data_IF_255994875809
#
_entry.id   IF_255994875809
#
_cell.length_a   1.000
_cell.length_b   1.000
_cell.length_c   1.000
_cell.angle_alpha   90.00
_cell.angle_beta   90.00
_cell.angle_gamma   90.00
#
_symmetry.space_group_name_H-M   'P 1'
#
loop_
_entity.id
_entity.type
_entity.pdbx_description
1 polymer ?
#
# COMPACT_ATOMS: atom_id res chain seq x y z
N UNK A 1 -7.03 6.67 12.84
CA UNK A 1 -6.71 6.54 11.62
C UNK A 1 -7.23 5.64 10.58
N UNK A 2 -7.71 5.50 9.83
CA UNK A 2 -8.60 4.48 9.45
C UNK A 2 -7.90 3.27 8.34
N UNK A 3 -6.51 3.79 8.03
CA UNK A 3 -5.69 3.12 7.08
C UNK A 3 -4.98 1.75 7.58
N UNK A 4 -4.74 0.79 7.38
CA UNK A 4 -4.78 -0.54 7.51
C UNK A 4 -3.28 -0.91 6.96
N UNK A 5 -2.35 -2.50 7.62
CA UNK A 5 -0.73 -2.51 7.20
C UNK A 5 -1.42 -4.30 7.09
N UNK A 6 -1.04 -5.09 6.32
CA UNK A 6 -1.51 -6.43 5.84
C UNK A 6 -0.27 -7.02 5.87
N UNK A 7 0.18 -7.62 6.57
CA UNK A 7 1.43 -8.59 6.26
C UNK A 7 1.41 -10.10 5.62
N UNK A 8 2.01 -10.37 4.30
CA UNK A 8 1.63 -11.61 4.08
C UNK A 8 3.05 -12.01 3.27
N UNK A 9 3.21 -13.30 3.26
CA UNK A 9 4.37 -14.37 2.87
C UNK A 9 5.26 -13.48 1.54
N UNK A 10 4.10 -13.25 0.25
CA UNK A 10 4.39 -12.45 -0.63
C UNK A 10 3.03 -11.44 -0.91
N UNK A 11 2.34 -10.98 -0.08
CA UNK A 11 1.44 -9.63 0.07
C UNK A 11 0.08 -9.61 -0.76
N UNK A 12 0.76 -10.90 -1.75
CA UNK A 12 -0.44 -10.74 -3.72
C UNK A 12 -1.87 -11.26 -2.72
N UNK A 13 -1.74 -12.49 -2.22
CA UNK A 13 -3.20 -12.76 -1.79
C UNK A 13 -3.96 -12.17 -0.91
N UNK A 14 -3.17 -11.04 -0.13
CA UNK A 14 -4.16 -10.23 1.32
C UNK A 14 -4.75 -9.20 0.50
N UNK A 15 -3.73 -8.37 -0.64
CA UNK A 15 -4.02 -7.43 -1.21
C UNK A 15 -5.19 -8.21 -2.22
N UNK A 16 -5.34 -8.88 -2.84
CA UNK A 16 -6.75 -9.27 -3.80
C UNK A 16 -7.95 -9.16 -2.93
N UNK A 17 -7.71 -10.40 -1.56
CA UNK A 17 -8.73 -9.97 -0.50
C UNK A 17 -9.34 -8.90 -0.30
N UNK A 18 -8.22 -7.51 0.69
CA UNK A 18 -8.80 -6.73 0.91
C UNK A 18 -9.73 -6.02 -0.33
N UNK A 19 -9.06 -5.38 -1.72
CA UNK A 19 -9.41 -4.99 -2.54
C UNK A 19 -10.96 -5.69 -3.21
N UNK A 20 -11.52 -6.55 -2.62
CA UNK A 20 -12.91 -6.81 -2.86
C UNK A 20 -13.50 -6.36 -2.31
N UNK A 21 -13.42 -5.21 -0.97
CA UNK A 21 -14.18 -4.77 -0.63
C UNK A 21 -14.41 -3.19 -0.84
N UNK A 22 -15.71 -2.31 -1.05
CA UNK A 22 -15.85 -1.22 -1.51
C UNK A 22 -14.89 -0.19 -0.52
N UNK A 23 -14.39 0.83 -1.23
CA UNK A 23 -13.72 1.41 -0.43
C UNK A 23 -11.77 1.46 -0.16
N UNK A 24 -11.86 0.18 -0.37
CA UNK A 24 -10.37 -0.34 -0.31
C UNK A 24 -9.63 -0.45 -1.07
N UNK A 25 -8.57 0.45 -1.33
CA UNK A 25 -7.29 0.68 -2.01
C UNK A 25 -6.30 -0.36 -1.37
N UNK A 26 -6.04 -1.12 -1.53
CA UNK A 26 -4.80 -1.99 -1.15
C UNK A 26 -3.39 -2.40 -2.34
N UNK A 27 -2.55 -1.71 -1.59
CA UNK A 27 -1.17 -1.86 -2.11
C UNK A 27 -0.22 -2.92 -2.04
N UNK A 28 0.46 -3.54 -2.72
CA UNK A 28 1.70 -4.72 -2.70
C UNK A 28 2.94 -3.43 -2.69
N UNK A 29 3.52 -3.27 -1.69
CA UNK A 29 4.54 -1.98 -1.58
C UNK A 29 6.05 -3.09 -1.23
N UNK A 30 7.09 -2.96 -2.03
CA UNK A 30 8.26 -3.39 -1.70
C UNK A 30 9.25 -2.62 -1.45
N UNK A 31 8.99 -1.31 -1.93
CA UNK A 31 10.43 -0.11 -1.92
C UNK A 31 9.79 1.18 -1.26
N UNK A 32 10.55 1.80 -1.05
CA UNK A 32 10.29 3.61 -0.52
C UNK A 32 9.83 4.27 -1.51
N UNK A 33 9.91 3.71 -2.77
CA UNK A 33 9.45 5.00 -4.09
C UNK A 33 8.29 4.45 -3.67
N UNK A 34 7.59 3.23 -4.37
CA UNK A 34 6.27 2.62 -4.45
C UNK A 34 5.38 2.85 -2.92
N UNK A 35 5.94 3.32 -1.70
CA UNK A 35 5.11 3.72 -1.09
C UNK A 35 4.91 4.97 -1.04
N UNK A 36 5.72 5.92 -1.51
CA UNK A 36 5.32 7.25 -1.58
C UNK A 36 4.04 7.33 -2.59
N UNK A 37 4.41 6.49 -4.00
CA UNK A 37 3.67 6.73 -5.20
C UNK A 37 2.10 6.18 -4.60
N UNK A 38 1.95 4.88 -4.05
CA UNK A 38 0.92 4.90 -4.06
C UNK A 38 -0.25 5.59 -2.52
N UNK A 39 0.96 6.46 -1.98
CA UNK A 39 0.11 6.95 -1.35
C UNK A 39 -0.57 8.72 -1.92
N UNK A 40 0.57 8.93 -2.44
CA UNK A 40 0.53 10.06 -2.74
C UNK A 40 -0.43 10.85 -4.49
N UNK A 41 -0.43 8.95 -5.20
CA UNK A 41 -1.24 9.27 -6.40
C UNK A 41 -2.44 8.72 -6.54
N UNK A 42 -2.76 7.41 -5.41
CA UNK A 42 -4.22 6.40 -5.26
C UNK A 42 -4.51 6.42 -4.15
N UNK A 43 -3.84 7.56 -3.08
CA UNK A 43 -4.28 7.09 -1.96
C UNK A 43 -4.52 5.74 -1.50
N UNK A 44 -3.70 5.03 -1.69
CA UNK A 44 -4.02 3.75 -1.08
C UNK A 44 -4.09 3.76 0.78
N UNK A 45 -5.22 2.95 1.35
CA UNK A 45 -5.23 2.92 2.41
C UNK A 45 -4.92 2.08 2.94
N UNK A 46 -4.51 0.70 2.77
CA UNK A 46 -3.98 -0.36 2.91
C UNK A 46 -2.81 -1.07 1.86
N UNK A 47 -2.16 -0.70 3.06
CA UNK A 47 -0.27 -1.30 3.01
C UNK A 47 -0.38 -2.91 3.05
N UNK A 48 -0.08 -3.75 2.12
CA UNK A 48 0.36 -4.68 2.12
C UNK A 48 1.81 -5.24 1.60
N UNK A 49 2.38 -5.79 3.06
CA UNK A 49 3.88 -6.15 3.27
C UNK A 49 4.62 -7.26 2.52
N UNK A 50 4.74 -8.06 1.29
CA UNK A 50 5.27 -8.72 0.89
C UNK A 50 7.11 -9.13 2.12
N UNK A 51 6.46 -9.68 2.83
CA UNK A 51 7.80 -10.28 4.13
C UNK A 51 8.77 -10.99 3.35
N UNK A 52 8.08 -11.65 2.39
CA UNK A 52 9.67 -12.82 1.77
C UNK A 52 10.42 -11.61 1.26
N UNK A 53 9.96 -10.50 0.79
CA UNK A 53 10.54 -9.52 -0.01
C UNK A 53 11.78 -8.12 0.78
N UNK A 54 10.84 -8.04 1.57
CA UNK A 54 11.06 -6.78 2.57
C UNK A 54 12.06 -6.73 3.55
N UNK A 55 11.58 -8.83 4.24
CA UNK A 55 12.10 -9.08 5.45
C UNK A 55 13.10 -10.14 5.29
N UNK A 56 13.59 -10.49 3.86
CA UNK A 56 13.71 -11.98 3.94
C UNK A 56 14.78 -12.84 4.64
N UNK A 57 14.68 -13.96 5.00
CA UNK A 57 14.82 -15.00 6.46
C UNK A 57 16.76 -15.07 5.84
N UNK A 58 17.40 -14.60 6.52
CA UNK A 58 18.88 -14.85 6.47
C UNK A 58 19.53 -14.26 6.17
N UNK A 59 18.54 -12.96 6.01
CA UNK A 59 19.37 -11.26 5.43
C UNK A 59 19.07 -10.91 5.98
N UNK A 60 20.30 -10.00 6.19
CA UNK A 60 19.83 -8.50 7.13
C UNK A 60 19.43 -6.76 6.43
N UNK A 61 18.54 -7.63 6.08
CA UNK A 61 17.41 -6.44 5.04
C UNK A 61 16.12 -6.47 5.33
N UNK A 62 16.06 -5.43 6.26
CA UNK A 62 15.09 -4.50 6.74
C UNK A 62 14.17 -3.57 6.72
N UNK A 63 13.79 -3.50 4.96
CA UNK A 63 13.62 -2.46 4.56
C UNK A 63 12.10 -2.24 4.60
N UNK A 64 11.32 -2.90 5.28
CA UNK A 64 9.87 -2.15 5.48
C UNK A 64 9.39 -1.48 6.56
N UNK A 65 11.02 -1.00 7.48
CA UNK A 65 10.74 0.02 8.30
C UNK A 65 10.48 1.60 7.44
N UNK A 66 11.56 1.80 6.47
CA UNK A 66 11.29 3.02 5.76
C UNK A 66 10.03 2.59 4.45
N UNK A 67 9.64 1.69 4.22
CA UNK A 67 8.50 1.48 3.45
C UNK A 67 6.99 2.27 4.31
N UNK A 68 7.15 1.50 5.43
CA UNK A 68 5.92 1.75 6.94
C UNK A 68 6.05 3.52 6.63
N UNK A 69 7.25 3.57 7.10
CA UNK A 69 7.66 5.56 7.71
C UNK A 69 6.95 6.12 6.56
N UNK A 70 7.18 5.91 5.02
CA UNK A 70 7.04 6.74 4.25
C UNK A 70 5.38 6.46 3.57
N UNK A 71 5.08 5.15 3.92
CA UNK A 71 3.29 5.36 3.16
C UNK A 71 2.43 6.36 4.47
N UNK A 72 3.04 5.85 5.85
CA UNK A 72 2.10 6.60 6.87
C UNK A 72 2.40 7.82 6.63
N UNK A 73 3.64 8.91 6.43
CA UNK A 73 4.09 10.32 6.05
C UNK A 73 3.62 10.40 4.84
N UNK A 74 3.49 10.54 3.72
CA UNK A 74 3.01 10.87 2.48
C UNK A 74 1.54 10.78 2.28
N UNK A 75 1.76 12.21 2.25
CA UNK A 75 -0.55 12.35 1.89
C UNK A 75 -0.36 12.56 0.45
N UNK A 76 -2.01 12.44 0.69
CA UNK A 76 -2.29 12.40 -0.87
C UNK A 76 -2.45 13.25 -1.30
N UNK A 77 -1.68 13.48 -2.87
CA UNK A 77 -1.35 14.48 -3.72
C UNK A 77 -3.15 15.94 -3.25
N UNK A 78 -4.19 14.96 -3.69
CA UNK A 78 -5.95 15.26 -4.63
C UNK A 78 -6.19 15.87 -5.66
N UNK A 79 -5.40 16.05 -6.18
CA UNK A 79 -5.49 16.25 -7.46
C UNK A 79 -6.54 15.41 -8.16
N UNK A 80 -7.10 16.17 -8.87
CA UNK A 80 -9.02 16.19 -9.63
C UNK A 80 -8.93 14.87 -10.01
N UNK A 81 -7.98 14.48 -11.33
CA UNK A 81 -7.52 13.66 -11.99
C UNK A 81 -7.55 12.18 -11.05
N UNK A 82 -6.49 12.27 -9.91
CA UNK A 82 -6.61 10.91 -8.84
C UNK A 82 -7.74 10.95 -8.17
N UNK A 83 -8.63 12.04 -7.43
CA UNK A 83 -10.05 11.91 -6.88
C UNK A 83 -10.58 11.28 -7.82
N UNK A 84 -11.14 11.99 -8.77
CA UNK A 84 -12.16 10.82 -10.05
C UNK A 84 -11.58 9.54 -10.23
N UNK A 85 -10.17 9.50 -10.49
CA UNK A 85 -10.21 7.73 -10.47
C UNK A 85 -9.99 7.04 -9.32
N UNK A 86 -10.03 7.42 -8.13
CA UNK A 86 -10.31 6.49 -7.24
C UNK A 86 -11.83 6.49 -7.10
N UNK A 87 -12.72 7.45 -7.18
CA UNK A 87 -14.40 7.22 -7.01
C UNK A 87 -14.87 6.73 -7.94
N UNK A 88 -14.03 6.00 -9.61
CA UNK A 88 -14.02 5.13 -10.36
C UNK A 88 -14.16 4.25 -9.55
N UNK A 89 -12.96 3.62 -9.15
CA UNK A 89 -12.32 2.47 -8.19
C UNK A 89 -13.37 2.15 -6.99
N UNK A 90 -13.88 2.97 -6.10
CA UNK A 90 -14.75 2.62 -5.20
C UNK A 90 -16.54 2.25 -5.19
N UNK A 91 -17.09 2.42 -6.81
CA UNK A 91 -17.75 1.68 -7.32
C UNK A 91 -17.98 0.56 -7.74
N UNK A 92 -16.78 -0.37 -7.71
CA UNK A 92 -16.73 -1.60 -7.92
C UNK A 92 -17.39 -3.11 -6.42
#
# INVERSE_FOLDING_TARGET
DPRAILICTGGQGMAMAANRFSGIRAAVIWDKFEAHECRHDNDANVLCLPARVVDPPGEARDNWKEIVDEWLDTPFAGAARYIRRNAELDKF
#
